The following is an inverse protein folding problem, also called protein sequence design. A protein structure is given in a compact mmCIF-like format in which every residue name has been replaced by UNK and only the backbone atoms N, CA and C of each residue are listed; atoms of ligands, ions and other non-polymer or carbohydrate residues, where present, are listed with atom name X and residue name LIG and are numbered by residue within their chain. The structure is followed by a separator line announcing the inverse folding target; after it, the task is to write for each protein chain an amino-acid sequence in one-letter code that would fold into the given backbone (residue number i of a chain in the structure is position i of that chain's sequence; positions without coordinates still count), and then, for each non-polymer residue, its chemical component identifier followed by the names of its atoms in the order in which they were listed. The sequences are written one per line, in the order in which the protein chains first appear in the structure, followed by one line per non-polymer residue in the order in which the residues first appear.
data_IF_589842550174
#
_entry.id   IF_589842550174
#
_cell.length_a   1.000
_cell.length_b   1.000
_cell.length_c   1.000
_cell.angle_alpha   90.00
_cell.angle_beta   90.00
_cell.angle_gamma   90.00
#
_symmetry.space_group_name_H-M   'P 1'
#
loop_
_entity.id
_entity.type
_entity.pdbx_description
1 polymer ?
#
# COMPACT_ATOMS: atom_id res chain seq x y z
N UNK A 1 -18.56 -3.08 8.84
CA UNK A 1 -17.30 -3.99 9.82
C UNK A 1 -16.26 -2.47 10.33
N UNK A 2 -16.04 -2.89 11.29
CA UNK A 2 -15.11 -2.04 11.77
C UNK A 2 -13.54 -1.79 11.11
N UNK A 3 -13.45 -0.32 11.03
CA UNK A 3 -11.65 0.48 10.25
C UNK A 3 -11.18 1.45 11.16
N UNK A 4 -10.07 1.15 11.50
CA UNK A 4 -9.26 2.19 12.57
C UNK A 4 -8.35 2.61 11.56
N UNK A 5 -7.19 3.28 12.12
CA UNK A 5 -5.92 3.36 12.11
C UNK A 5 -4.92 2.32 12.93
N UNK A 6 -4.18 2.10 12.06
CA UNK A 6 -3.26 0.96 12.87
C UNK A 6 -2.26 1.81 13.85
N UNK A 7 -2.35 1.08 14.96
CA UNK A 7 -1.23 1.33 16.26
C UNK A 7 -0.21 0.16 15.92
N UNK A 8 1.04 0.63 16.84
CA UNK A 8 2.37 0.06 16.47
C UNK A 8 2.25 -1.45 16.95
N UNK A 9 1.32 -1.92 17.79
CA UNK A 9 1.12 -3.71 18.01
C UNK A 9 0.43 -4.48 16.75
N UNK A 10 -0.60 -3.19 15.90
CA UNK A 10 -0.94 -4.28 14.46
C UNK A 10 -0.52 -4.63 13.67
N UNK A 11 0.98 -3.41 13.46
CA UNK A 11 1.47 -4.11 12.33
C UNK A 11 2.26 -5.42 11.99
N UNK A 12 2.71 -6.40 12.98
CA UNK A 12 2.86 -7.91 13.26
C UNK A 12 1.81 -8.59 12.27
N UNK A 13 0.40 -8.55 13.08
CA UNK A 13 -0.45 -9.27 12.43
C UNK A 13 -0.86 -8.57 11.40
N UNK A 14 -0.82 -7.53 11.17
CA UNK A 14 -1.21 -7.05 9.80
C UNK A 14 -0.43 -7.52 8.76
N UNK A 15 1.07 -7.48 8.99
CA UNK A 15 2.12 -8.15 8.13
C UNK A 15 1.81 -9.19 7.33
N UNK A 16 1.28 -10.02 8.90
CA UNK A 16 0.96 -11.56 8.27
C UNK A 16 -0.14 -11.65 7.15
N UNK A 17 -1.42 -10.64 7.49
CA UNK A 17 -2.81 -10.27 6.61
C UNK A 17 -1.93 -10.18 5.51
N UNK A 18 -0.77 -9.43 5.05
CA UNK A 18 -0.38 -8.95 3.49
C UNK A 18 0.13 -10.15 3.22
N UNK A 19 1.03 -11.11 3.65
CA UNK A 19 1.87 -12.15 3.56
C UNK A 19 0.87 -13.09 2.83
N UNK A 20 -0.30 -13.04 3.55
CA UNK A 20 -1.04 -14.47 3.13
C UNK A 20 -1.86 -13.89 1.72
N UNK A 21 -2.29 -12.44 1.98
CA UNK A 21 -3.25 -11.25 0.95
C UNK A 21 -2.52 -11.44 -0.72
N UNK A 22 -1.38 -11.67 -0.54
CA UNK A 22 -0.41 -11.10 -1.62
C UNK A 22 0.89 -12.70 -2.27
N UNK A 23 0.30 -13.86 -1.16
CA UNK A 23 1.26 -14.64 -1.61
C UNK A 23 1.14 -15.37 -3.22
N UNK A 24 0.34 -15.57 -3.83
CA UNK A 24 0.41 -15.27 -5.21
C UNK A 24 0.13 -14.29 -6.29
N UNK A 25 0.22 -13.35 -6.03
CA UNK A 25 0.19 -12.07 -6.37
C UNK A 25 1.43 -11.89 -7.48
N UNK A 26 1.15 -11.48 -8.74
CA UNK A 26 2.06 -11.46 -9.86
C UNK A 26 3.46 -10.74 -9.00
N UNK A 27 3.46 -9.30 -8.91
CA UNK A 27 4.51 -8.54 -8.19
C UNK A 27 4.88 -8.89 -6.47
N UNK A 28 3.86 -8.78 -5.60
CA UNK A 28 4.53 -9.08 -4.51
C UNK A 28 5.23 -10.43 -4.03
N UNK A 29 4.17 -11.34 -4.43
CA UNK A 29 4.63 -12.75 -4.43
C UNK A 29 5.18 -13.31 -5.07
N UNK A 30 5.12 -13.44 -6.26
CA UNK A 30 5.97 -14.45 -6.93
C UNK A 30 7.00 -13.23 -7.97
N UNK A 31 7.23 -12.52 -7.84
CA UNK A 31 8.46 -11.87 -8.61
C UNK A 31 9.25 -10.86 -7.19
N UNK A 32 8.75 -10.58 -6.66
CA UNK A 32 9.98 -10.07 -5.16
C UNK A 32 10.23 -11.34 -4.31
N UNK A 33 8.80 -12.16 -4.07
CA UNK A 33 9.50 -13.36 -3.19
C UNK A 33 9.56 -14.70 -4.19
N UNK A 34 10.22 -14.89 -4.53
CA UNK A 34 10.57 -16.17 -5.75
C UNK A 34 10.51 -17.25 -5.05
N UNK A 35 11.16 -17.38 -3.59
CA UNK A 35 11.37 -18.46 -3.07
C UNK A 35 10.10 -18.38 -1.85
N UNK A 36 9.17 -18.02 -2.05
CA UNK A 36 7.99 -18.30 -0.62
C UNK A 36 7.43 -19.37 -0.69
N UNK A 37 7.87 -20.45 -1.87
CA UNK A 37 7.33 -22.23 -1.32
C UNK A 37 8.47 -22.55 -0.12
N UNK A 38 9.59 -21.88 -0.17
CA UNK A 38 10.55 -22.63 0.16
C UNK A 38 10.80 -22.32 1.88
N UNK A 39 10.46 -21.06 1.42
CA UNK A 39 9.93 -20.07 3.17
C UNK A 39 8.99 -19.14 3.24
N UNK A 40 7.59 -20.17 3.47
CA UNK A 40 6.73 -19.01 3.78
C UNK A 40 6.26 -18.36 4.78
N UNK A 41 7.39 -18.40 5.87
CA UNK A 41 7.40 -18.15 6.85
C UNK A 41 7.67 -17.09 7.12
N UNK A 42 8.69 -15.99 5.93
CA UNK A 42 9.48 -15.11 5.81
C UNK A 42 8.92 -14.27 4.75
N UNK A 43 7.77 -14.51 4.49
CA UNK A 43 7.36 -13.31 3.40
C UNK A 43 6.58 -12.61 4.19
N UNK A 44 6.25 -12.55 5.42
CA UNK A 44 5.73 -11.34 6.16
C UNK A 44 6.55 -10.02 6.07
N UNK A 45 7.94 -10.65 6.40
CA UNK A 45 9.08 -9.56 7.01
C UNK A 45 9.08 -8.58 6.12
N UNK A 46 9.10 -8.81 4.87
CA UNK A 46 8.68 -7.47 3.84
C UNK A 46 7.73 -6.86 4.16
N UNK A 47 6.46 -7.19 4.52
CA UNK A 47 5.56 -6.10 4.42
C UNK A 47 5.51 -5.76 6.31
N UNK A 48 6.18 -6.22 6.89
CA UNK A 48 6.38 -5.62 8.34
C UNK A 48 7.28 -4.16 8.22
N UNK A 49 8.03 -4.26 7.64
CA UNK A 49 9.59 -3.60 7.43
C UNK A 49 8.63 -2.74 6.96
N UNK A 50 7.87 -2.42 5.47
CA UNK A 50 7.31 -1.36 4.78
C UNK A 50 6.30 -0.90 5.71
N UNK A 51 5.17 -1.70 6.91
CA UNK A 51 4.61 -1.31 7.30
C UNK A 51 4.68 0.14 8.35
N UNK A 52 6.20 -0.93 9.38
CA UNK A 52 7.11 0.37 10.01
C UNK A 52 7.82 1.43 9.09
N UNK A 53 7.83 1.62 8.23
CA UNK A 53 7.85 2.69 7.51
C UNK A 53 6.78 3.90 7.25
N UNK A 54 5.58 3.04 7.09
CA UNK A 54 4.28 3.45 6.33
C UNK A 54 4.05 4.44 7.74
N UNK A 55 4.15 3.67 8.87
CA UNK A 55 3.65 3.94 10.14
C UNK A 55 4.02 5.15 10.73
N UNK A 56 4.77 5.03 10.10
CA UNK A 56 6.30 6.71 10.83
C UNK A 56 6.35 7.73 9.68
N UNK A 57 5.46 7.75 8.06
CA UNK A 57 5.65 8.58 7.68
C UNK A 57 4.24 9.65 7.28
N UNK A 58 4.59 11.01 7.41
CA UNK A 58 3.71 12.10 8.32
C UNK A 58 2.64 12.08 6.80
N UNK A 59 2.93 11.40 6.06
CA UNK A 59 2.32 11.41 4.89
C UNK A 59 0.86 10.37 4.37
N UNK A 60 1.43 8.91 5.29
CA UNK A 60 0.97 7.83 4.64
C UNK A 60 0.15 7.87 6.43
N UNK A 61 -1.43 6.75 5.86
CA UNK A 61 -2.16 6.42 7.08
C UNK A 61 -2.18 4.81 6.94
N UNK A 62 -2.05 4.29 7.62
CA UNK A 62 -2.05 2.60 7.72
C UNK A 62 -3.44 1.77 8.29
N UNK A 63 -4.37 1.59 7.80
CA UNK A 63 -5.65 1.52 8.32
C UNK A 63 -5.77 -0.33 8.62
N UNK A 64 -6.75 -0.49 9.00
CA UNK A 64 -6.51 -1.75 9.54
C UNK A 64 -8.01 -2.13 9.53
N UNK A 65 -8.73 -3.18 9.62
CA UNK A 65 -10.06 -3.94 9.50
C UNK A 65 -10.14 -4.95 10.49
N UNK A 66 -11.10 -5.33 11.19
CA UNK A 66 -11.16 -6.47 12.46
C UNK A 66 -12.77 -6.87 12.54
N UNK A 67 -12.91 -8.02 13.07
CA UNK A 67 -14.31 -8.23 13.50
C UNK A 67 -14.95 -7.17 14.57
N UNK A 68 -16.39 -7.69 14.24
CA UNK A 68 -17.01 -6.34 15.40
C UNK A 68 -16.51 -7.13 16.79
N UNK A 69 -16.27 -6.23 17.75
CA UNK A 69 -15.64 -6.75 19.29
C UNK A 69 -14.61 -7.29 19.30
N UNK A 70 -13.59 -7.41 18.22
CA UNK A 70 -11.98 -8.40 18.01
C UNK A 70 -11.16 -7.31 17.75
N UNK A 71 -10.89 -6.06 18.11
CA UNK A 71 -9.90 -5.62 18.38
C UNK A 71 -8.24 -5.64 17.52
N UNK A 72 -8.15 -6.71 18.38
CA UNK A 72 -6.66 -7.18 17.46
C UNK A 72 -6.63 -8.08 16.80
N UNK A 73 -7.78 -8.87 16.37
CA UNK A 73 -7.46 -9.46 14.82
C UNK A 73 -7.97 -8.95 13.42
N UNK A 74 -6.54 -8.85 13.32
CA UNK A 74 -6.66 -8.10 11.86
C UNK A 74 -7.40 -9.02 10.77
N UNK A 75 -8.06 -8.46 10.31
CA UNK A 75 -8.57 -9.35 8.79
C UNK A 75 -8.31 -8.70 7.49
N UNK A 76 -7.73 -7.27 7.48
CA UNK A 76 -7.84 -6.86 6.50
C UNK A 76 -6.64 -5.49 6.78
N UNK A 77 -5.45 -5.11 5.32
CA UNK A 77 -4.78 -3.84 5.72
C UNK A 77 -4.92 -2.81 4.68
N UNK A 78 -4.76 -1.56 4.84
CA UNK A 78 -4.58 -0.60 3.66
C UNK A 78 -3.78 0.56 3.69
N UNK A 79 -2.83 0.47 3.13
CA UNK A 79 -1.66 2.03 3.32
C UNK A 79 -2.25 3.28 2.31
N UNK A 80 -2.97 4.00 2.79
CA UNK A 80 -3.05 5.21 2.31
C UNK A 80 -2.49 6.25 2.04
N UNK A 81 -1.60 6.92 0.66
CA UNK A 81 -0.40 8.14 1.03
C UNK A 81 -1.07 9.31 0.62
N UNK A 82 -1.00 10.48 1.31
CA UNK A 82 -1.66 11.60 1.16
C UNK A 82 -0.81 12.28 0.04
N UNK A 83 -0.84 12.33 -1.26
CA UNK A 83 -0.01 12.85 -2.62
C UNK A 83 -0.15 14.23 -2.52
N UNK A 84 1.18 15.15 -2.78
CA UNK A 84 1.41 16.77 -3.73
C UNK A 84 1.05 17.45 -2.16
N UNK A 85 0.87 18.81 -2.27
CA UNK A 85 0.51 19.86 -1.27
C UNK A 85 0.33 19.55 -0.48
N UNK A 86 -0.68 18.85 -0.02
CA UNK A 86 -1.93 18.62 1.41
C UNK A 86 -0.90 17.34 2.18
N UNK A 87 -0.23 16.55 1.16
CA UNK A 87 0.86 15.73 1.70
C UNK A 87 2.00 16.49 2.56
N UNK A 88 2.31 17.54 1.96
CA UNK A 88 3.67 18.06 2.22
C UNK A 88 3.31 18.98 3.73
N UNK A 89 1.76 19.42 3.80
CA UNK A 89 1.36 20.04 4.94
C UNK A 89 1.02 19.23 5.89
N UNK A 90 0.43 17.43 5.79
CA UNK A 90 0.02 16.85 6.31
C UNK A 90 1.94 16.05 7.22
N UNK A 91 2.58 15.93 6.51
CA UNK A 91 3.95 15.66 7.19
C UNK A 91 4.30 17.04 7.79
N UNK A 92 4.85 17.44 7.58
CA UNK A 92 5.18 18.82 8.17
C UNK A 92 4.20 19.31 9.57
N UNK A 93 2.95 18.86 9.91
CA UNK A 93 2.28 18.57 11.05
C UNK A 93 2.91 17.52 12.11
N UNK A 94 3.64 16.95 12.12
CA UNK A 94 4.43 15.42 12.43
C UNK A 94 4.79 16.21 13.24
N UNK A 95 4.67 15.59 14.53
CA UNK A 95 5.07 15.84 16.08
C UNK A 95 7.15 15.35 15.66
N UNK A 96 7.87 16.13 16.17
CA UNK A 96 9.07 15.77 16.11
C UNK A 96 9.44 14.30 16.55
N UNK A 97 8.92 13.95 17.30
CA UNK A 97 9.50 12.88 17.85
C UNK A 97 8.95 11.37 16.77
N UNK A 98 7.33 11.63 16.53
CA UNK A 98 7.87 10.42 15.34
C UNK A 98 8.31 10.98 14.05
N UNK A 99 8.35 11.89 13.91
CA UNK A 99 9.39 12.63 12.78
C UNK A 99 11.02 11.53 13.16
N UNK A 100 11.62 11.81 13.75
CA UNK A 100 12.73 11.12 14.30
C UNK A 100 13.01 9.48 14.17
N UNK A 101 11.55 9.23 14.99
CA UNK A 101 11.34 7.55 14.55
C UNK A 101 11.06 7.23 13.80
N UNK A 102 10.87 7.57 12.60
CA UNK A 102 10.55 7.47 11.34
C UNK A 102 11.73 7.43 10.19
N UNK A 103 12.47 8.67 10.95
CA UNK A 103 13.77 8.82 9.55
C UNK A 103 14.33 8.19 10.56
N UNK A 104 14.76 7.88 11.65
CA UNK A 104 16.00 7.13 12.32
C UNK A 104 16.02 6.02 13.10
N UNK A 105 15.13 6.30 13.77
CA UNK A 105 14.54 4.66 14.30
C UNK A 105 14.03 3.46 13.71
N UNK A 106 13.31 3.69 12.77
CA UNK A 106 12.66 2.63 12.40
C UNK A 106 13.59 2.32 11.02
N UNK A 107 14.27 2.89 10.15
CA UNK A 107 14.94 2.52 8.80
C UNK A 107 16.20 1.64 10.32
N UNK A 108 17.06 2.12 10.77
CA UNK A 108 17.85 1.34 11.65
C UNK A 108 17.55 0.07 12.48
N UNK A 109 16.43 0.09 13.28
CA UNK A 109 15.67 -0.70 13.41
C UNK A 109 15.79 -2.14 12.66
N UNK A 110 15.05 -1.72 11.05
CA UNK A 110 14.69 -2.66 9.93
C UNK A 110 15.85 -3.40 9.76
N UNK A 111 17.12 -2.47 9.40
CA UNK A 111 18.07 -2.40 9.23
C UNK A 111 18.33 -3.98 10.24
N UNK A 112 18.97 -3.79 11.53
CA UNK A 112 19.82 -4.76 12.30
C UNK A 112 18.75 -5.69 12.00
N UNK A 113 17.42 -6.19 12.34
CA UNK A 113 16.77 -6.91 12.04
C UNK A 113 16.57 -7.90 10.72
N UNK A 114 17.18 -7.52 9.43
CA UNK A 114 17.37 -7.80 8.35
C UNK A 114 18.68 -8.59 8.70
N UNK A 115 19.57 -7.81 9.71
CA UNK A 115 20.63 -9.12 9.65
C UNK A 115 20.75 -10.44 10.50
N UNK A 116 19.83 -9.76 11.73
CA UNK A 116 18.78 -11.11 12.50
C UNK A 116 18.12 -11.89 12.02
N UNK A 117 17.22 -11.72 11.28
CA UNK A 117 16.38 -12.29 10.52
C UNK A 117 15.66 -11.91 9.32
N UNK A 118 16.88 -12.31 8.37
CA UNK A 118 16.87 -12.20 6.76
C UNK A 118 15.99 -13.09 6.53
N UNK A 119 15.02 -12.09 5.14
CA UNK A 119 14.07 -12.85 4.65
C UNK A 119 14.60 -13.50 3.16
N UNK A 120 14.57 -14.92 3.46
CA UNK A 120 15.24 -15.83 2.41
C UNK A 120 14.29 -15.91 1.11
N UNK A 121 12.89 -15.49 1.30
CA UNK A 121 12.04 -15.73 0.22
C UNK A 121 12.32 -14.73 -0.45
N UNK A 122 12.81 -13.41 -0.27
CA UNK A 122 12.90 -12.65 -0.86
C UNK A 122 13.98 -12.24 -2.02
N UNK A 123 13.73 -11.68 -3.31
CA UNK A 123 14.84 -12.09 -4.31
C UNK A 123 15.69 -10.29 -3.80
N UNK A 124 17.15 -10.25 -3.44
CA UNK A 124 17.64 -8.78 -3.17
C UNK A 124 17.17 -8.03 -4.08
N UNK A 125 17.36 -8.47 -5.53
CA UNK A 125 17.61 -7.69 -6.90
C UNK A 125 15.99 -6.64 -6.58
N UNK A 126 14.94 -7.40 -5.89
CA UNK A 126 14.00 -7.26 -5.86
C UNK A 126 13.40 -6.10 -4.88
N UNK A 127 14.08 -5.91 -4.06
CA UNK A 127 13.74 -5.10 -2.42
C UNK A 127 13.35 -4.08 -3.01
N UNK A 128 13.93 -2.77 -3.63
CA UNK A 128 13.84 -1.59 -4.26
C UNK A 128 12.91 -1.51 -5.72
N UNK A 129 12.21 -2.65 -6.32
CA UNK A 129 11.38 -2.55 -7.42
C UNK A 129 10.44 -1.56 -7.50
N UNK A 130 9.81 -1.67 -6.65
CA UNK A 130 8.26 -0.59 -6.65
C UNK A 130 9.63 1.07 -6.77
N UNK A 131 10.44 1.06 -6.32
CA UNK A 131 11.40 2.89 -6.46
C UNK A 131 11.96 2.56 -7.87
N UNK A 132 12.31 2.18 -8.22
CA UNK A 132 13.02 1.76 -9.45
C UNK A 132 11.84 1.97 -10.40
N UNK A 133 10.94 1.28 -10.73
CA UNK A 133 9.36 1.32 -11.40
C UNK A 133 8.87 2.60 -11.56
N UNK A 134 8.74 3.22 -10.23
CA UNK A 134 8.01 4.68 -10.13
C UNK A 134 8.15 5.88 -11.09
N UNK A 135 9.62 6.04 -11.52
CA UNK A 135 9.82 6.73 -12.25
C UNK A 135 9.17 6.64 -13.87
N UNK A 136 8.99 5.85 -14.23
CA UNK A 136 8.41 4.94 -15.44
C UNK A 136 7.21 5.73 -15.72
N UNK A 137 6.44 5.58 -14.61
CA UNK A 137 4.92 6.23 -13.85
C UNK A 137 4.09 7.75 -13.93
N UNK A 138 5.73 8.15 -13.06
CA UNK A 138 5.32 9.18 -12.34
C UNK A 138 4.48 10.62 -12.68
N UNK A 139 4.75 10.58 -14.37
CA UNK A 139 3.93 11.47 -15.35
C UNK A 139 2.53 11.51 -14.63
N UNK A 140 1.76 10.53 -15.05
CA UNK A 140 0.38 10.35 -14.33
C UNK A 140 -0.28 10.87 -13.37
N UNK A 141 0.66 11.20 -12.22
CA UNK A 141 0.37 11.74 -10.74
C UNK A 141 0.92 13.35 -10.76
N UNK A 142 1.33 13.71 -11.98
CA UNK A 142 1.95 15.65 -12.31
C UNK A 142 0.97 16.18 -13.23
N UNK A 143 -0.36 16.11 -13.37
CA UNK A 143 -0.95 16.73 -13.74
C UNK A 143 -1.87 17.36 -12.80
N UNK A 144 -2.25 18.92 -13.34
CA UNK A 144 -2.82 19.58 -12.25
C UNK A 144 -4.49 18.85 -11.40
N UNK A 145 -4.93 17.93 -11.95
CA UNK A 145 -6.04 16.84 -11.52
C UNK A 145 -5.39 16.00 -10.83
N UNK A 146 -4.85 15.48 -10.86
CA UNK A 146 -3.94 14.61 -10.37
C UNK A 146 -3.04 14.49 -9.28
N UNK A 147 -2.21 15.49 -8.98
CA UNK A 147 -1.45 16.20 -8.72
C UNK A 147 -1.77 15.79 -6.86
N UNK A 148 -2.88 16.55 -6.54
CA UNK A 148 -3.39 16.11 -5.21
C UNK A 148 -4.23 14.94 -5.17
N UNK A 149 -3.94 14.05 -4.70
CA UNK A 149 -4.44 13.19 -4.71
C UNK A 149 -4.86 11.80 -3.19
N UNK A 150 -5.41 10.93 -2.58
CA UNK A 150 -5.35 10.48 -1.86
C UNK A 150 -5.04 8.65 -3.11
N UNK A 151 -3.59 8.47 -2.78
CA UNK A 151 -3.17 7.24 -3.29
C UNK A 151 -3.44 6.06 -2.32
N UNK A 152 -3.63 4.48 -2.36
CA UNK A 152 -3.95 3.66 -2.07
C UNK A 152 -2.23 3.19 -2.51
N UNK A 153 -1.73 2.68 -1.81
CA UNK A 153 -0.24 2.11 -2.19
C UNK A 153 -0.52 0.62 -2.00
N UNK A 154 -1.29 0.29 -0.92
CA UNK A 154 -1.53 -1.32 -0.70
C UNK A 154 -2.76 -1.28 -0.05
N UNK A 155 -3.99 -2.63 -0.44
CA UNK A 155 -5.05 -2.73 -0.35
C UNK A 155 -4.96 -4.80 0.06
N UNK A 156 -4.74 -5.47 0.95
CA UNK A 156 -4.80 -6.69 1.18
C UNK A 156 -6.11 -7.03 2.19
N UNK A 157 -6.49 -7.90 1.79
CA UNK A 157 -7.60 -9.04 3.25
C UNK A 157 -7.64 -10.10 3.10
N UNK A 158 -6.73 -10.67 4.39
CA UNK A 158 -7.05 -12.24 4.65
C UNK A 158 -7.71 -13.22 3.70
N UNK A 159 -6.94 -14.22 2.87
CA UNK A 159 -8.29 -15.15 2.32
C UNK A 159 -9.32 -15.75 2.74
N UNK A 160 -9.14 -15.82 4.01
CA UNK A 160 -10.44 -16.33 4.82
C UNK A 160 -11.36 -15.37 4.98
N UNK A 161 -11.13 -14.16 5.22
CA UNK A 161 -11.51 -12.88 4.99
C UNK A 161 -12.25 -12.39 3.97
N UNK A 162 -11.77 -12.67 2.81
CA UNK A 162 -12.18 -12.53 1.37
C UNK A 162 -14.02 -12.54 1.43
N UNK A 163 -14.35 -11.22 0.99
CA UNK A 163 -16.09 -11.86 0.13
C UNK A 163 -16.99 -11.19 1.52
N UNK A 164 -15.83 -10.25 2.68
CA UNK A 164 -17.06 -9.94 3.52
C UNK A 164 -17.27 -8.69 4.33
N UNK A 165 -16.33 -8.10 2.44
CA UNK A 165 -16.64 -6.41 3.13
C UNK A 165 -15.88 -6.09 3.73
N UNK A 166 -14.54 -6.51 4.19
CA UNK A 166 -13.99 -5.84 4.92
C UNK A 166 -12.69 -4.73 3.99
N UNK A 167 -12.30 -4.91 2.41
CA UNK A 167 -11.20 -4.63 1.54
C UNK A 167 -12.71 -3.32 1.23
N UNK A 168 -14.31 -3.77 1.11
CA UNK A 168 -14.35 -2.40 0.77
C UNK A 168 -14.64 -0.91 1.73
N UNK A 169 -14.52 -1.78 3.25
CA UNK A 169 -14.67 -0.79 4.09
C UNK A 169 -13.47 0.01 4.28
N UNK A 170 -12.08 -0.53 4.41
CA UNK A 170 -10.68 0.05 3.78
C UNK A 170 -10.74 1.61 3.16
N UNK A 171 -11.64 0.91 2.07
CA UNK A 171 -11.28 1.30 0.52
C UNK A 171 -12.40 2.61 0.76
N UNK A 172 -13.41 2.32 1.30
CA UNK A 172 -14.19 3.56 1.55
C UNK A 172 -13.28 4.92 2.50
N UNK A 173 -12.59 4.52 3.20
CA UNK A 173 -12.18 5.65 4.35
C UNK A 173 -11.68 6.58 3.53
N UNK A 174 -10.59 5.87 2.53
CA UNK A 174 -9.88 6.85 1.55
C UNK A 174 -10.90 7.80 0.63
N UNK A 175 -11.80 6.96 -0.07
CA UNK A 175 -12.84 7.83 -0.56
C UNK A 175 -13.27 9.20 0.13
N UNK A 176 -13.84 9.05 1.29
CA UNK A 176 -14.33 9.32 2.33
C UNK A 176 -13.27 10.95 2.43
N UNK A 177 -11.78 10.40 2.76
CA UNK A 177 -10.77 11.68 3.18
C UNK A 177 -10.90 12.55 1.55
N UNK A 178 -10.49 12.02 0.32
CA UNK A 178 -10.77 12.35 -0.77
C UNK A 178 -11.98 13.23 -0.96
N UNK A 179 -12.99 12.31 -0.91
CA UNK A 179 -14.60 13.44 -0.75
C UNK A 179 -14.30 14.84 0.12
N UNK A 180 -13.51 14.95 1.37
CA UNK A 180 -13.78 15.96 2.16
C UNK A 180 -12.73 17.04 1.71
N UNK A 181 -11.76 16.20 0.99
CA UNK A 181 -10.74 17.24 0.46
C UNK A 181 -11.25 17.85 -0.92
N UNK A 182 -11.66 17.05 -1.66
CA UNK A 182 -12.55 17.16 -2.53
C UNK A 182 -11.50 17.20 -4.11
N UNK A 183 -10.99 16.36 -3.58
CA UNK A 183 -9.82 15.39 -4.82
C UNK A 183 -9.61 14.05 -5.14
N UNK A 184 -9.04 13.83 -6.06
CA UNK A 184 -9.17 12.22 -6.28
C UNK A 184 -8.52 11.33 -5.86
N UNK A 185 -8.89 9.89 -5.84
CA UNK A 185 -8.00 8.89 -5.32
C UNK A 185 -7.71 8.00 -6.66
N UNK A 186 -6.02 7.72 -6.69
CA UNK A 186 -5.65 6.88 -7.19
C UNK A 186 -5.40 5.37 -6.86
N UNK A 187 -4.91 4.57 -7.48
CA UNK A 187 -3.90 3.28 -7.45
C UNK A 187 -3.48 2.57 -8.62
N UNK A 188 -2.45 1.78 -7.91
CA UNK A 188 -2.36 0.66 -8.88
C UNK A 188 -2.79 -0.63 -8.89
N UNK A 189 -3.37 -1.29 -9.85
CA UNK A 189 -4.43 -2.34 -9.53
C UNK A 189 -3.87 -3.98 -9.89
N UNK A 190 -3.84 -4.45 -8.95
CA UNK A 190 -3.42 -6.12 -9.51
C UNK A 190 -4.16 -6.50 -10.55
N UNK A 191 -3.37 -7.58 -10.97
CA UNK A 191 -4.11 -8.39 -12.08
C UNK A 191 -5.20 -9.05 -12.02
N UNK A 192 -6.53 -8.34 -12.59
CA UNK A 192 -8.18 -9.02 -12.18
C UNK A 192 -8.84 -8.20 -11.11
N UNK A 193 -8.30 -7.16 -10.74
CA UNK A 193 -8.51 -6.63 -9.28
C UNK A 193 -9.35 -5.22 -9.97
N UNK A 194 -9.17 -4.67 -10.97
CA UNK A 194 -9.61 -3.25 -11.91
C UNK A 194 -11.50 -3.30 -11.60
N UNK A 195 -11.75 -4.22 -11.83
CA UNK A 195 -13.56 -4.36 -11.29
C UNK A 195 -13.89 -3.73 -10.16
N UNK A 196 -13.35 -4.28 -9.00
CA UNK A 196 -13.18 -4.09 -7.69
C UNK A 196 -13.66 -2.45 -7.74
N UNK A 197 -11.91 -2.15 -8.09
CA UNK A 197 -11.85 -0.49 -7.72
C UNK A 197 -13.17 0.54 -8.72
N UNK A 198 -13.56 -0.07 -10.13
CA UNK A 198 -14.28 0.39 -10.98
C UNK A 198 -15.54 0.59 -10.44
N UNK A 199 -16.13 -0.39 -9.46
CA UNK A 199 -17.33 -0.01 -9.38
C UNK A 199 -17.71 0.97 -7.85
N UNK A 200 -16.54 1.40 -7.45
CA UNK A 200 -16.31 2.65 -6.40
C UNK A 200 -16.01 4.04 -7.37
N UNK A 201 -16.06 4.07 -8.44
CA UNK A 201 -16.12 5.06 -9.41
C UNK A 201 -14.86 5.81 -9.10
N UNK A 202 -13.44 4.68 -9.37
CA UNK A 202 -12.15 4.77 -9.61
C UNK A 202 -11.79 4.00 -10.93
N UNK A 203 -12.22 4.60 -12.13
CA UNK A 203 -12.79 4.04 -13.28
C UNK A 203 -11.79 4.69 -14.25
N UNK A 204 -11.31 5.91 -14.11
CA UNK A 204 -10.55 7.03 -15.04
C UNK A 204 -9.36 5.59 -15.32
N UNK A 205 -8.84 5.42 -16.50
CA UNK A 205 -7.37 4.74 -16.93
C UNK A 205 -6.80 5.38 -17.32
N UNK A 206 -5.36 5.53 -16.32
CA UNK A 206 -4.51 6.37 -16.96
C UNK A 206 -3.32 5.51 -18.06
N UNK A 207 -3.51 4.35 -17.61
CA UNK A 207 -1.78 3.51 -17.74
C UNK A 207 -1.75 2.48 -16.93
N UNK A 208 -0.27 1.92 -17.58
CA UNK A 208 -0.15 1.15 -16.92
C UNK A 208 1.22 0.85 -15.97
N UNK A 209 1.51 0.13 -15.06
CA UNK A 209 2.75 0.39 -14.09
C UNK A 209 3.51 -0.30 -15.09
N UNK A 210 3.62 -0.91 -15.85
CA UNK A 210 4.86 -2.17 -16.41
C UNK A 210 5.09 -1.37 -17.74
N UNK A 211 4.88 -0.06 -18.13
CA UNK A 211 5.58 0.76 -19.36
C UNK A 211 6.51 1.03 -19.40
N UNK A 212 7.39 1.66 -20.37
CA UNK A 212 9.14 1.86 -20.64
C UNK A 212 9.42 0.87 -21.14
N UNK A 213 9.24 -0.12 -21.39
CA UNK A 213 9.81 -1.10 -21.74
C UNK A 213 11.23 -1.92 -20.98
N UNK A 214 11.51 -2.58 -21.68
CA UNK A 214 12.54 -3.67 -20.53
C UNK A 214 13.58 -2.68 -19.81
N UNK A 215 13.50 -1.33 -19.97
CA UNK A 215 14.09 -0.38 -18.61
C UNK A 215 13.20 -0.80 -17.08
N UNK A 216 11.99 -0.45 -17.94
CA UNK A 216 11.33 -0.86 -16.44
C UNK A 216 11.51 -2.16 -15.81
N UNK A 217 11.87 -2.23 -14.60
CA UNK A 217 11.86 -3.61 -14.11
C UNK A 217 10.61 -4.58 -13.78
N UNK A 218 9.27 -4.09 -13.83
CA UNK A 218 8.49 -4.65 -13.87
C UNK A 218 7.15 -4.45 -15.22
N UNK A 219 8.42 -4.47 -16.24
CA UNK A 219 7.56 -4.44 -17.91
C UNK A 219 7.27 -5.48 -17.62
N UNK A 220 7.16 -7.15 -17.42
CA UNK A 220 6.79 -8.14 -17.90
C UNK A 220 5.42 -8.57 -16.47
N UNK A 221 5.19 -7.72 -15.51
CA UNK A 221 4.45 -8.18 -14.99
C UNK A 221 2.74 -7.84 -15.36
N UNK A 222 1.66 -9.17 -15.17
CA UNK A 222 0.73 -8.87 -15.73
C UNK A 222 -0.42 -7.89 -14.55
N UNK A 223 -1.24 -7.43 -14.90
CA UNK A 223 -2.09 -6.14 -14.71
C UNK A 223 -1.16 -4.94 -14.36
N UNK A 224 -1.48 -4.17 -13.37
CA UNK A 224 -0.65 -2.85 -12.90
C UNK A 224 -1.22 -1.61 -13.77
N UNK A 225 -3.03 -1.93 -13.53
CA UNK A 225 -3.61 -0.44 -14.32
C UNK A 225 -3.39 0.55 -13.44
N UNK A 226 -3.00 1.45 -13.84
CA UNK A 226 -3.20 2.68 -12.91
C UNK A 226 -4.30 3.83 -13.06
N UNK A 227 -5.35 3.68 -11.81
CA UNK A 227 -6.65 3.87 -11.79
C UNK A 227 -6.66 5.44 -11.55
N UNK A 228 -7.87 6.31 -11.66
CA UNK A 228 -7.94 7.17 -10.55
C UNK A 228 -9.38 7.51 -10.38
N UNK A 229 -9.92 8.27 -9.35
CA UNK A 229 -11.24 8.53 -9.58
C UNK A 229 -11.48 10.05 -10.19
N UNK A 230 -12.60 10.65 -10.53
CA UNK A 230 -12.75 12.37 -11.02
C UNK A 230 -12.61 12.84 -9.39
N UNK A 231 -12.15 14.20 -9.38
CA UNK A 231 -11.95 14.66 -8.18
C UNK A 231 -13.77 14.86 -7.28
N UNK A 232 -13.78 13.98 -6.42
CA UNK A 232 -15.05 14.35 -5.34
C UNK A 232 -15.61 15.74 -5.35
N UNK A 233 -16.51 15.95 -5.41
CA UNK A 233 -17.05 17.55 -5.06
C UNK A 233 -17.21 17.29 -3.78
N UNK A 234 -17.02 18.74 -3.64
CA UNK A 234 -17.18 19.05 -1.96
C UNK A 234 -18.43 19.04 -1.41
N UNK A 235 -18.87 18.16 -0.60
CA UNK A 235 -20.60 18.07 -0.80
C UNK A 235 -20.47 19.61 0.89
#
# INVERSE_FOLDING_TARGET
MPVRAANFADLLPAAHVCARAFFDEDLFGVRIHPNRSKFPGDVYLFFLRQLRSDXFDGRTTVMVSHPKGELTSITGVAVWTRKGPGGDRMAASQSWSAWFTGRVIIPVYNHLGSLVWPNRALDPAMADVLDRAMPFTAHYWKTPERLENWYLALLGTGPEYQGHGYGKELLKWGIERATEEGICVSLVSANGKDGFYKRYNINQEAGWASEGGKENPIHDIAGGMILFSQKFGKQ
#
